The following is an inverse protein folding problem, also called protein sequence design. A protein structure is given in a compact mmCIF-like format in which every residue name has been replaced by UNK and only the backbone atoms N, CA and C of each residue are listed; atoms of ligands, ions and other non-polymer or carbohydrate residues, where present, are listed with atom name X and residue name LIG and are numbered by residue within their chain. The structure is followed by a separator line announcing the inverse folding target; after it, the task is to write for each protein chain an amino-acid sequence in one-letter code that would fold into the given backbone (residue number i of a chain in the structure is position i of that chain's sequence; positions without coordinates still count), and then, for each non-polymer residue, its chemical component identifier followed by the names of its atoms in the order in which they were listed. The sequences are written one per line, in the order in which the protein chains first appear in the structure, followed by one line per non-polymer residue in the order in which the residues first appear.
data_IF_243348906081
#
_entry.id   IF_243348906081
#
_cell.length_a   1.000
_cell.length_b   1.000
_cell.length_c   1.000
_cell.angle_alpha   90.00
_cell.angle_beta   90.00
_cell.angle_gamma   90.00
#
_symmetry.space_group_name_H-M   'P 1'
#
loop_
_entity.id
_entity.type
_entity.pdbx_description
1 polymer ?
#
# COMPACT_ATOMS: atom_id res chain seq x y z
N UNK A 1 20.33 10.48 26.01
CA UNK A 1 20.90 9.89 24.90
C UNK A 1 20.28 11.22 23.61
N UNK A 2 21.23 11.12 22.02
CA UNK A 2 21.61 12.03 21.54
C UNK A 2 20.40 11.33 20.29
N UNK A 3 19.51 12.74 20.05
CA UNK A 3 18.53 11.79 18.71
C UNK A 3 19.13 11.57 17.48
N UNK A 4 18.44 10.74 16.93
CA UNK A 4 18.86 10.04 15.41
C UNK A 4 18.87 11.48 14.57
N UNK A 5 18.15 12.40 14.47
CA UNK A 5 17.53 13.60 13.85
C UNK A 5 19.11 14.51 13.94
N UNK A 6 19.06 14.57 15.36
CA UNK A 6 20.35 15.42 15.53
C UNK A 6 21.74 14.90 15.17
N UNK A 7 21.77 13.66 15.33
CA UNK A 7 23.01 12.84 15.17
C UNK A 7 23.60 12.93 13.19
N UNK A 8 22.02 13.02 12.63
CA UNK A 8 22.07 13.06 11.00
C UNK A 8 22.39 14.54 10.88
N UNK A 9 21.80 15.03 11.23
CA UNK A 9 22.58 16.70 11.06
C UNK A 9 23.72 17.15 11.81
N UNK A 10 24.27 16.63 12.90
CA UNK A 10 25.62 16.57 12.44
C UNK A 10 26.39 16.65 11.69
N UNK A 11 26.11 14.83 11.14
CA UNK A 11 27.40 14.04 10.25
C UNK A 11 27.22 15.15 8.94
N UNK A 12 25.86 15.55 8.43
CA UNK A 12 25.51 16.46 6.90
C UNK A 12 26.34 18.02 7.24
N UNK A 13 26.39 18.68 8.55
CA UNK A 13 27.39 19.46 8.38
C UNK A 13 29.06 19.25 8.66
N UNK A 14 29.17 18.42 9.31
CA UNK A 14 30.54 17.75 9.63
C UNK A 14 31.07 17.64 7.54
N UNK A 15 29.97 17.41 6.59
CA UNK A 15 30.37 16.84 5.48
C UNK A 15 30.56 17.97 4.71
N UNK A 16 29.73 19.02 4.80
CA UNK A 16 29.24 19.61 4.25
C UNK A 16 29.38 21.36 4.63
N UNK A 17 29.95 21.40 5.68
CA UNK A 17 30.26 22.19 6.63
C UNK A 17 28.79 23.07 7.45
N UNK A 18 28.89 24.20 8.19
CA UNK A 18 28.23 24.43 9.24
C UNK A 18 27.04 25.49 9.28
N UNK A 19 27.66 25.74 7.37
CA UNK A 19 26.52 27.23 7.15
C UNK A 19 25.88 26.56 5.47
N UNK A 20 25.77 25.15 5.23
CA UNK A 20 25.20 24.77 3.74
C UNK A 20 24.47 25.17 3.68
N UNK A 21 23.69 25.61 2.58
CA UNK A 21 22.50 26.01 1.98
C UNK A 21 21.58 24.87 1.15
N UNK A 22 20.72 24.86 1.01
CA UNK A 22 19.63 24.18 -0.10
C UNK A 22 20.40 24.09 -1.28
N UNK A 23 20.87 24.97 -1.80
CA UNK A 23 21.38 25.61 -3.17
C UNK A 23 22.80 24.84 -3.40
N UNK A 24 23.72 24.71 -2.29
CA UNK A 24 24.84 24.05 -2.50
C UNK A 24 24.92 22.71 -2.38
N UNK A 25 23.06 21.99 -2.35
CA UNK A 25 23.41 20.24 -2.16
C UNK A 25 22.19 19.89 -3.07
N UNK A 26 21.68 21.33 -3.88
CA UNK A 26 20.80 20.87 -4.73
C UNK A 26 21.04 20.89 -6.20
N UNK A 27 22.38 20.21 -6.62
CA UNK A 27 22.88 20.46 -7.81
C UNK A 27 23.12 18.93 -8.21
N UNK A 28 23.40 19.18 -9.60
CA UNK A 28 23.99 18.21 -10.69
C UNK A 28 25.24 17.33 -9.96
N UNK A 29 25.29 15.81 -9.84
CA UNK A 29 26.26 15.72 -9.03
C UNK A 29 26.50 15.51 -7.53
N UNK A 30 25.65 15.86 -7.25
CA UNK A 30 25.14 15.76 -5.39
C UNK A 30 24.58 14.48 -5.17
N UNK A 31 25.20 13.66 -4.54
CA UNK A 31 24.54 12.17 -4.03
C UNK A 31 23.18 12.23 -3.78
N UNK A 32 22.45 11.07 -3.94
CA UNK A 32 21.02 11.35 -4.14
C UNK A 32 20.75 11.01 -2.44
N UNK A 33 21.75 10.51 -1.53
CA UNK A 33 21.56 11.14 0.38
C UNK A 33 21.29 12.18 0.59
N UNK A 34 22.77 12.87 0.12
CA UNK A 34 22.51 14.06 0.65
C UNK A 34 21.76 15.16 0.47
N UNK A 35 21.17 15.40 -1.01
CA UNK A 35 19.47 15.25 -1.54
C UNK A 35 18.84 15.39 -0.62
N UNK A 36 18.33 13.81 0.09
CA UNK A 36 17.41 13.75 0.84
C UNK A 36 17.74 14.16 2.03
N UNK A 37 18.85 14.04 2.49
CA UNK A 37 19.49 14.50 4.36
C UNK A 37 19.24 16.20 4.61
N UNK A 38 19.73 17.08 3.39
CA UNK A 38 19.38 17.94 3.04
C UNK A 38 17.88 18.57 3.32
N UNK A 39 16.65 18.12 2.55
CA UNK A 39 15.74 18.40 2.65
C UNK A 39 15.11 18.04 3.89
N UNK A 40 15.17 16.66 4.28
CA UNK A 40 14.54 16.47 5.60
C UNK A 40 15.01 17.13 7.14
N UNK A 41 16.07 17.10 6.96
CA UNK A 41 16.71 18.08 7.55
C UNK A 41 17.03 19.64 7.64
N UNK A 42 15.87 19.81 6.93
CA UNK A 42 16.12 21.49 6.50
C UNK A 42 15.21 21.93 7.42
N UNK A 43 15.00 22.93 8.07
CA UNK A 43 14.27 23.93 9.05
C UNK A 43 13.11 24.04 8.11
N UNK A 44 12.01 25.89 8.13
CA UNK A 44 11.50 26.05 7.69
C UNK A 44 11.89 27.14 6.26
N UNK A 45 11.32 26.42 5.37
CA UNK A 45 11.97 27.34 3.89
C UNK A 45 11.83 28.65 3.65
N UNK A 46 12.66 29.19 3.30
CA UNK A 46 13.07 30.79 2.71
C UNK A 46 12.39 31.08 1.27
N UNK A 47 12.13 31.90 0.98
CA UNK A 47 11.70 32.22 -0.45
C UNK A 47 12.79 31.58 -1.67
N UNK A 48 13.78 31.87 -0.96
CA UNK A 48 14.93 31.28 -1.77
C UNK A 48 15.00 29.69 -2.10
N UNK A 49 14.66 29.30 -0.88
CA UNK A 49 14.65 27.85 -0.78
C UNK A 49 13.42 26.98 -1.60
N UNK A 50 12.44 28.09 -1.92
CA UNK A 50 11.32 27.75 -2.61
C UNK A 50 12.00 27.50 -3.96
N UNK A 51 12.48 28.48 -4.43
CA UNK A 51 13.17 28.93 -5.67
C UNK A 51 14.42 27.79 -5.91
N UNK A 52 14.81 27.80 -5.09
CA UNK A 52 16.19 26.74 -5.40
C UNK A 52 15.66 25.05 -5.86
N UNK A 53 14.42 24.96 -4.75
CA UNK A 53 13.53 23.41 -5.17
C UNK A 53 12.58 23.49 -6.14
N UNK A 54 12.16 24.35 -6.83
CA UNK A 54 11.63 24.44 -7.99
C UNK A 54 11.95 24.64 -8.95
N UNK A 55 13.26 24.68 -9.26
CA UNK A 55 13.92 24.96 -10.25
C UNK A 55 14.61 23.19 -10.54
N UNK A 56 15.17 23.23 -9.22
CA UNK A 56 15.68 21.23 -9.21
C UNK A 56 14.52 20.29 -9.66
N UNK A 57 13.19 20.48 -9.54
CA UNK A 57 12.38 19.92 -9.65
C UNK A 57 11.83 19.89 -11.23
N UNK A 58 12.11 21.36 -11.93
CA UNK A 58 11.95 21.67 -13.39
C UNK A 58 13.04 20.92 -14.34
N UNK A 59 14.15 20.96 -13.25
CA UNK A 59 15.56 20.45 -14.42
C UNK A 59 15.85 19.51 -15.19
N UNK A 60 15.70 19.27 -16.34
CA UNK A 60 15.30 18.02 -17.08
C UNK A 60 16.59 17.00 -16.93
N UNK A 61 18.29 18.21 -16.59
CA UNK A 61 18.86 16.83 -16.12
C UNK A 61 19.03 16.06 -15.05
N UNK A 62 18.07 16.62 -13.88
CA UNK A 62 17.44 15.49 -12.87
C UNK A 62 17.01 14.57 -12.93
N UNK A 63 17.38 13.47 -12.64
CA UNK A 63 16.92 12.11 -12.78
C UNK A 63 15.37 11.93 -11.88
N UNK A 64 14.60 11.11 -12.49
CA UNK A 64 13.43 11.18 -11.76
C UNK A 64 13.06 10.51 -10.59
N UNK A 65 15.05 9.84 -9.57
CA UNK A 65 14.71 9.25 -8.84
C UNK A 65 15.06 10.30 -7.76
N UNK A 66 16.03 11.33 -7.81
CA UNK A 66 16.22 12.06 -7.39
C UNK A 66 14.91 13.30 -6.61
N UNK A 67 14.24 13.41 -7.38
CA UNK A 67 12.92 14.26 -7.42
C UNK A 67 11.94 13.55 -6.38
N UNK A 68 12.26 12.13 -6.71
CA UNK A 68 11.33 11.17 -6.44
C UNK A 68 11.42 11.27 -4.65
N UNK A 69 13.30 10.99 -4.11
CA UNK A 69 13.99 11.49 -2.80
C UNK A 69 12.75 12.70 -2.23
N UNK A 70 13.55 14.09 -3.07
CA UNK A 70 13.44 15.02 -2.45
C UNK A 70 11.66 14.94 -2.04
N UNK A 71 10.90 14.81 -3.05
CA UNK A 71 9.40 14.69 -1.85
C UNK A 71 9.26 13.94 -1.05
N UNK A 72 10.01 12.82 -1.01
CA UNK A 72 9.88 12.14 0.12
C UNK A 72 10.38 12.38 1.36
N UNK A 73 11.66 13.28 1.23
CA UNK A 73 12.16 14.13 2.16
C UNK A 73 11.45 15.29 2.70
N UNK A 74 11.12 15.51 1.88
CA UNK A 74 9.87 17.41 2.32
C UNK A 74 8.44 16.58 3.36
N UNK A 75 8.03 15.69 2.51
CA UNK A 75 7.10 15.24 3.30
C UNK A 75 7.56 14.26 4.44
N UNK A 76 8.60 14.03 5.01
CA UNK A 76 8.92 13.47 6.21
C UNK A 76 9.01 14.87 7.28
N UNK A 77 9.66 15.74 6.74
CA UNK A 77 10.12 16.86 7.54
C UNK A 77 8.79 17.49 7.74
N UNK A 78 7.65 17.69 6.91
CA UNK A 78 6.68 18.75 6.81
C UNK A 78 5.93 17.66 7.68
N UNK A 79 5.61 16.41 7.86
CA UNK A 79 4.66 15.72 8.92
C UNK A 79 5.27 16.03 10.21
N UNK A 80 6.10 16.18 10.24
CA UNK A 80 7.18 16.59 11.81
C UNK A 80 6.64 17.93 11.90
N UNK A 81 7.36 18.76 11.41
CA UNK A 81 6.93 20.22 11.36
C UNK A 81 6.41 21.23 10.05
N UNK A 82 5.19 21.25 10.17
CA UNK A 82 4.26 21.82 9.28
C UNK A 82 4.82 22.80 8.64
N UNK A 83 5.74 22.87 7.52
CA UNK A 83 5.85 24.05 6.40
C UNK A 83 4.78 24.61 5.12
N UNK A 84 4.68 25.51 5.18
CA UNK A 84 3.51 25.93 3.78
C UNK A 84 4.62 25.73 2.50
N UNK A 85 5.15 25.95 2.58
CA UNK A 85 6.56 26.03 1.36
C UNK A 85 6.40 24.33 0.82
N UNK A 86 7.09 23.25 2.08
CA UNK A 86 6.96 22.61 1.22
C UNK A 86 5.22 21.58 1.11
N UNK A 87 4.84 22.29 1.63
CA UNK A 87 3.38 21.99 1.68
C UNK A 87 3.10 22.28 0.19
N UNK A 88 3.59 23.52 -0.40
CA UNK A 88 3.17 23.97 -1.73
C UNK A 88 3.85 23.07 -2.73
N UNK A 89 5.10 22.76 -2.74
CA UNK A 89 5.86 21.97 -3.13
C UNK A 89 5.41 20.62 -3.38
N UNK A 90 4.71 19.69 -2.53
CA UNK A 90 3.79 18.58 -3.10
C UNK A 90 2.72 18.90 -3.78
N UNK A 91 1.68 19.82 -3.18
CA UNK A 91 0.79 20.42 -4.12
C UNK A 91 0.87 20.45 -5.83
N UNK A 92 2.06 21.42 -5.70
CA UNK A 92 2.59 21.67 -7.26
C UNK A 92 3.14 20.33 -8.05
N UNK A 93 3.59 19.53 -7.28
CA UNK A 93 3.90 18.16 -8.33
C UNK A 93 2.56 17.22 -8.07
N UNK A 94 1.82 17.62 -7.37
CA UNK A 94 0.31 16.28 -7.01
C UNK A 94 -0.24 16.25 -8.55
N UNK A 95 0.01 17.23 -9.55
CA UNK A 95 -0.15 16.87 -11.09
C UNK A 95 0.69 16.57 -12.27
N UNK A 96 1.79 16.10 -11.86
CA UNK A 96 2.93 16.37 -12.66
C UNK A 96 2.87 14.85 -13.13
N UNK A 97 3.80 14.93 -14.87
CA UNK A 97 3.54 14.22 -15.75
C UNK A 97 4.23 12.86 -15.59
N UNK A 98 5.49 12.88 -14.75
CA UNK A 98 6.39 11.83 -14.00
C UNK A 98 5.60 11.02 -13.09
N UNK A 99 5.32 9.91 -13.11
CA UNK A 99 4.23 8.84 -12.81
C UNK A 99 4.61 8.95 -11.12
N UNK A 100 5.78 8.71 -10.83
CA UNK A 100 6.73 8.26 -9.78
C UNK A 100 6.53 9.57 -8.90
N UNK A 101 6.77 10.69 -9.54
CA UNK A 101 6.76 12.24 -8.76
C UNK A 101 5.67 12.35 -8.36
N UNK A 102 4.66 12.04 -9.07
CA UNK A 102 3.15 12.35 -8.99
C UNK A 102 2.51 11.88 -7.77
N UNK A 103 2.94 10.50 -7.60
CA UNK A 103 2.76 9.35 -6.69
C UNK A 103 2.90 10.15 -5.32
N UNK A 104 4.60 10.16 -5.01
CA UNK A 104 4.83 11.00 -4.19
C UNK A 104 4.60 11.80 -3.70
N UNK A 105 3.95 13.11 -3.79
CA UNK A 105 3.76 14.39 -4.30
C UNK A 105 2.03 14.42 -3.33
N UNK A 106 1.18 13.28 -3.88
CA UNK A 106 -0.05 13.11 -3.73
C UNK A 106 0.17 12.63 -1.92
N UNK A 107 1.05 11.46 -2.17
CA UNK A 107 0.92 10.52 -0.91
C UNK A 107 0.92 11.61 0.12
N UNK A 108 2.86 12.25 -0.20
CA UNK A 108 3.03 13.38 0.46
C UNK A 108 2.15 14.18 1.00
N UNK A 109 1.70 14.93 0.51
CA UNK A 109 0.44 15.81 0.36
C UNK A 109 -0.21 15.53 1.36
N UNK A 110 -1.02 14.22 1.25
CA UNK A 110 -2.44 13.65 2.00
C UNK A 110 -1.32 13.91 3.60
N UNK A 111 -0.18 13.10 3.42
CA UNK A 111 0.49 12.48 4.81
C UNK A 111 0.53 13.86 5.75
N UNK A 112 1.17 14.76 5.17
CA UNK A 112 1.21 16.07 5.52
C UNK A 112 -0.11 16.88 6.07
N UNK A 113 -1.08 16.74 5.38
CA UNK A 113 -2.33 17.20 5.68
C UNK A 113 -2.78 17.24 6.81
N UNK A 114 -3.21 15.13 7.19
CA UNK A 114 -3.43 14.42 8.20
C UNK A 114 -2.93 14.49 8.96
N UNK A 115 -1.49 14.59 9.16
CA UNK A 115 -0.28 15.28 10.61
C UNK A 115 -0.81 16.63 10.78
N UNK A 116 -1.51 17.70 10.27
CA UNK A 116 -1.70 18.75 10.71
C UNK A 116 -2.76 18.97 9.97
N UNK A 117 -4.05 18.64 10.47
CA UNK A 117 -5.46 18.61 9.63
C UNK A 117 -5.76 20.69 9.80
N UNK A 118 -5.86 20.92 10.40
CA UNK A 118 -6.01 22.50 10.89
C UNK A 118 -5.19 23.30 10.15
N UNK A 119 -3.98 23.54 9.36
CA UNK A 119 -2.90 24.23 9.25
C UNK A 119 -3.34 25.05 7.81
N UNK A 120 -3.97 24.27 7.24
CA UNK A 120 -4.45 24.28 5.57
C UNK A 120 -5.00 25.78 5.88
N UNK A 121 -6.01 25.63 6.66
CA UNK A 121 -6.79 26.85 6.72
C UNK A 121 -6.64 28.02 7.10
N UNK A 122 -4.89 28.20 7.89
CA UNK A 122 -4.07 29.58 7.39
C UNK A 122 -3.81 30.15 6.34
N UNK A 123 -4.12 29.30 5.32
CA UNK A 123 -3.58 29.32 3.83
C UNK A 123 -4.25 29.63 2.68
N UNK A 124 -5.55 30.02 3.01
CA UNK A 124 -6.62 29.87 1.79
C UNK A 124 -6.20 30.19 0.65
N UNK A 125 -5.35 30.28 0.33
CA UNK A 125 -4.62 30.44 -1.32
C UNK A 125 -4.21 28.62 -1.64
N UNK A 126 -3.76 28.17 -0.61
CA UNK A 126 -3.71 26.93 -0.96
C UNK A 126 -5.38 25.80 -0.87
N UNK A 127 -5.73 26.03 0.46
CA UNK A 127 -7.22 25.29 0.55
C UNK A 127 -8.09 25.57 -0.38
N UNK A 128 -8.10 27.18 -1.40
CA UNK A 128 -8.49 27.09 -2.55
C UNK A 128 -8.21 26.31 -3.91
N UNK A 129 -6.69 26.02 -3.92
CA UNK A 129 -6.07 26.13 -4.94
C UNK A 129 -7.10 23.81 -4.98
N UNK A 130 -6.60 23.52 -3.65
CA UNK A 130 -7.07 22.08 -3.69
C UNK A 130 -8.30 21.55 -3.50
N UNK A 131 -9.36 22.88 -3.19
CA UNK A 131 -10.69 22.73 -3.52
C UNK A 131 -10.40 22.56 -5.26
N UNK A 132 -9.34 23.57 -6.56
CA UNK A 132 -10.35 23.13 -7.58
C UNK A 132 -9.51 21.91 -8.12
N UNK A 133 -8.57 21.93 -7.48
CA UNK A 133 -8.37 20.06 -7.92
C UNK A 133 -8.97 19.01 -7.35
N UNK A 134 -9.81 18.95 -6.74
CA UNK A 134 -10.71 17.96 -6.23
C UNK A 134 -11.93 18.28 -7.52
N UNK A 135 -12.25 19.28 -8.22
CA UNK A 135 -13.07 19.09 -9.39
C UNK A 135 -12.46 18.62 -10.47
N UNK A 136 -10.72 18.09 -10.56
CA UNK A 136 -10.64 17.41 -11.53
C UNK A 136 -10.92 15.62 -10.98
N UNK A 137 -11.87 14.98 -12.00
CA UNK A 137 -12.05 13.39 -11.93
C UNK A 137 -10.68 12.75 -11.80
N UNK A 138 -9.52 12.96 -12.87
CA UNK A 138 -8.94 11.96 -12.65
C UNK A 138 -7.96 12.19 -11.14
N UNK A 139 -7.73 13.43 -10.84
CA UNK A 139 -7.25 13.47 -9.03
C UNK A 139 -8.18 13.04 -7.94
N UNK A 140 -9.34 13.19 -8.15
CA UNK A 140 -10.15 12.24 -7.24
C UNK A 140 -10.13 11.20 -7.37
N UNK A 141 -9.75 9.89 -8.59
CA UNK A 141 -9.66 8.85 -8.65
C UNK A 141 -8.34 8.59 -7.91
N UNK A 142 -7.82 9.14 -8.25
CA UNK A 142 -6.28 8.87 -7.12
C UNK A 142 -6.28 9.17 -5.86
N UNK A 143 -6.89 10.23 -5.60
CA UNK A 143 -7.23 10.16 -4.22
C UNK A 143 -8.01 9.04 -3.46
N UNK A 144 -8.96 8.48 -4.41
CA UNK A 144 -9.93 7.04 -4.56
C UNK A 144 -8.68 5.82 -3.93
N UNK A 145 -8.09 6.26 -5.39
CA UNK A 145 -6.81 4.62 -5.25
C UNK A 145 -6.42 4.37 -4.08
N UNK A 146 -5.83 5.79 -2.91
CA UNK A 146 -4.78 6.23 -2.44
C UNK A 146 -5.61 6.10 -1.24
N UNK A 147 -6.98 6.24 -0.86
CA UNK A 147 -7.64 5.72 0.40
C UNK A 147 -7.87 4.44 0.26
N UNK A 148 -8.00 3.54 -0.80
CA UNK A 148 -8.12 2.07 -0.62
C UNK A 148 -6.99 1.19 -0.04
N UNK A 149 -5.28 1.82 -0.75
CA UNK A 149 -3.98 1.44 -0.18
C UNK A 149 -3.88 2.12 1.21
N UNK A 150 -4.55 2.76 1.60
CA UNK A 150 -4.45 3.31 3.02
C UNK A 150 -5.30 1.97 4.31
N UNK A 151 -6.23 2.36 3.66
CA UNK A 151 -6.94 0.48 4.26
C UNK A 151 -6.60 -0.47 4.33
N UNK A 152 -6.58 -0.82 3.44
CA UNK A 152 -5.58 -2.17 2.85
C UNK A 152 -3.82 -2.21 4.07
N UNK A 153 -3.34 -0.94 4.36
CA UNK A 153 -2.08 -0.74 5.07
C UNK A 153 -2.51 -1.21 6.72
N UNK A 154 -3.91 -0.61 6.77
CA UNK A 154 -4.44 -0.98 7.98
C UNK A 154 -4.47 -2.60 8.30
N UNK A 155 -5.04 -3.28 7.52
CA UNK A 155 -4.97 -5.10 7.64
C UNK A 155 -4.15 -5.75 7.44
N UNK A 156 -2.90 -5.08 7.29
CA UNK A 156 -1.36 -5.68 7.05
C UNK A 156 -0.97 -6.53 7.82
N UNK A 157 -1.17 -6.35 9.04
CA UNK A 157 -1.23 -7.67 10.46
C UNK A 157 -2.14 -8.72 10.46
N UNK A 158 -3.16 -8.30 10.28
CA UNK A 158 -4.44 -8.96 10.07
C UNK A 158 -4.00 -10.15 9.26
N UNK A 159 -3.64 -9.70 8.17
CA UNK A 159 -3.64 -10.80 6.79
C UNK A 159 -2.20 -11.41 7.25
N UNK A 160 -1.08 -10.72 7.35
CA UNK A 160 0.48 -11.47 8.09
C UNK A 160 -0.03 -12.64 9.39
N UNK A 161 -0.82 -12.52 10.21
CA UNK A 161 -0.90 -13.50 10.94
C UNK A 161 -2.03 -14.63 10.84
N UNK A 162 -2.95 -14.05 9.47
CA UNK A 162 -3.97 -15.12 9.00
C UNK A 162 -2.73 -16.23 7.79
N UNK A 163 -2.48 -15.48 7.28
CA UNK A 163 -1.24 -16.26 6.34
C UNK A 163 -0.66 -17.27 7.21
N UNK A 164 0.17 -16.32 8.18
CA UNK A 164 1.38 -17.50 9.06
C UNK A 164 0.84 -18.74 9.80
N UNK A 165 -0.49 -17.99 10.43
CA UNK A 165 -1.34 -19.31 11.20
C UNK A 165 -2.47 -20.29 10.75
N UNK A 166 -3.05 -19.84 9.90
CA UNK A 166 -4.17 -20.81 9.07
C UNK A 166 -3.54 -21.05 7.60
N UNK A 167 -3.23 -20.00 6.51
CA UNK A 167 -3.03 -20.45 5.10
C UNK A 167 -1.67 -21.19 5.33
N UNK A 168 -0.61 -20.94 5.20
CA UNK A 168 0.34 -21.45 4.74
C UNK A 168 0.53 -22.96 5.66
N UNK A 169 0.08 -23.31 7.30
CA UNK A 169 0.65 -24.24 7.78
C UNK A 169 -0.62 -25.18 6.97
N UNK A 170 -1.76 -25.45 6.58
CA UNK A 170 -2.89 -26.53 5.78
C UNK A 170 -2.26 -26.68 4.20
N UNK A 171 -1.82 -25.27 3.59
CA UNK A 171 -0.80 -25.76 2.72
C UNK A 171 0.30 -26.33 2.55
N UNK A 172 0.97 -26.56 3.53
CA UNK A 172 2.10 -27.22 3.60
C UNK A 172 1.70 -28.61 4.04
N UNK A 173 0.63 -28.71 4.67
CA UNK A 173 0.14 -30.09 5.62
C UNK A 173 -0.56 -30.80 4.26
N UNK A 174 -1.73 -29.75 3.17
CA UNK A 174 -1.87 -30.93 2.47
C UNK A 174 -0.70 -30.87 1.19
N UNK A 175 0.26 -30.27 0.92
CA UNK A 175 1.76 -30.29 -0.30
C UNK A 175 2.46 -31.75 0.50
N UNK A 176 2.37 -32.19 2.34
CA UNK A 176 2.45 -33.13 2.76
C UNK A 176 1.87 -34.77 2.29
N UNK A 177 0.43 -34.30 2.01
CA UNK A 177 -0.46 -35.55 2.15
C UNK A 177 -0.40 -35.75 0.43
N UNK A 178 -0.25 -35.04 -0.37
CA UNK A 178 -0.65 -35.41 -1.68
C UNK A 178 0.71 -35.87 -1.99
N UNK A 179 1.81 -36.03 -1.11
CA UNK A 179 3.42 -36.27 -1.69
C UNK A 179 4.06 -35.48 -3.07
N UNK A 180 3.75 -34.22 -3.03
CA UNK A 180 3.94 -33.32 -3.78
C UNK A 180 5.68 -32.96 -3.49
N UNK A 181 6.37 -33.23 -5.33
CA UNK A 181 7.25 -32.51 -5.04
C UNK A 181 7.62 -31.31 -4.30
N UNK A 182 8.98 -30.73 -3.65
CA UNK A 182 8.94 -29.44 -3.57
C UNK A 182 10.10 -28.79 -4.19
N UNK A 183 10.46 -29.39 -4.97
CA UNK A 183 11.01 -29.31 -6.22
C UNK A 183 9.86 -28.22 -7.73
N UNK A 184 8.64 -29.18 -7.29
CA UNK A 184 7.30 -28.14 -8.37
C UNK A 184 7.78 -26.53 -8.48
N UNK A 185 6.95 -25.97 -9.22
CA UNK A 185 6.78 -24.59 -9.37
C UNK A 185 5.53 -24.26 -8.86
N UNK A 186 5.29 -23.13 -8.33
CA UNK A 186 3.87 -22.85 -7.98
C UNK A 186 2.62 -23.00 -8.32
N UNK A 187 3.00 -22.93 -9.64
CA UNK A 187 1.72 -22.76 -10.75
C UNK A 187 1.81 -25.09 -10.88
N UNK A 188 2.11 -25.21 -11.00
CA UNK A 188 2.61 -26.95 -10.89
C UNK A 188 1.84 -27.43 -9.75
N UNK A 189 2.09 -27.01 -8.80
CA UNK A 189 1.39 -27.16 -7.20
C UNK A 189 0.22 -26.82 -7.01
N UNK A 190 0.10 -25.71 -7.86
CA UNK A 190 -1.46 -24.71 -7.93
C UNK A 190 -2.59 -25.82 -8.73
N UNK A 191 -1.86 -26.19 -10.35
CA UNK A 191 -2.52 -27.05 -10.51
C UNK A 191 -3.02 -28.23 -10.23
N UNK A 192 -2.27 -28.89 -9.43
CA UNK A 192 -2.13 -30.30 -8.80
C UNK A 192 -3.15 -30.14 -7.52
N UNK A 193 -2.97 -28.99 -6.88
CA UNK A 193 -4.08 -28.33 -5.63
C UNK A 193 -5.66 -28.39 -6.27
N UNK A 194 -5.67 -28.03 -7.65
CA UNK A 194 -7.11 -27.99 -8.26
C UNK A 194 -7.41 -28.89 -8.83
N UNK A 195 -6.63 -29.90 -9.38
CA UNK A 195 -7.07 -31.21 -9.85
C UNK A 195 -8.01 -32.03 -8.79
N UNK A 196 -7.19 -31.90 -7.61
CA UNK A 196 -7.60 -32.78 -6.42
C UNK A 196 -8.98 -31.90 -5.88
N UNK A 197 -9.35 -30.60 -5.87
CA UNK A 197 -10.74 -30.04 -5.82
C UNK A 197 -11.79 -30.35 -6.60
N UNK A 198 -11.18 -30.90 -7.72
CA UNK A 198 -12.20 -31.05 -9.04
C UNK A 198 -13.24 -32.18 -8.88
N UNK A 199 -12.45 -33.13 -7.77
CA UNK A 199 -13.16 -34.44 -7.95
C UNK A 199 -13.83 -34.52 -5.98
N UNK A 200 -15.09 -34.29 -5.87
CA UNK A 200 -15.39 -34.66 -4.76
C UNK A 200 -15.71 -35.82 -3.56
N UNK A 201 -15.32 -36.79 -5.03
CA UNK A 201 -15.21 -38.41 -4.32
C UNK A 201 -14.17 -38.72 -3.82
N UNK A 202 -12.92 -37.92 -3.82
CA UNK A 202 -11.48 -38.03 -3.47
C UNK A 202 -11.44 -37.43 -1.93
N UNK A 203 -12.11 -36.64 -1.48
CA UNK A 203 -12.29 -35.70 -0.46
C UNK A 203 -13.77 -36.61 0.80
N UNK A 204 -12.94 -37.55 1.55
CA UNK A 204 -13.85 -38.38 2.53
C UNK A 204 -15.05 -37.52 3.20
N UNK A 205 -15.02 -35.81 2.90
CA UNK A 205 -15.93 -35.21 3.87
C UNK A 205 -17.12 -34.34 2.61
N UNK A 206 -17.06 -34.56 1.39
CA UNK A 206 -17.65 -34.04 0.05
C UNK A 206 -17.66 -32.74 0.59
N UNK A 207 -16.63 -31.91 0.99
CA UNK A 207 -16.69 -30.48 1.39
C UNK A 207 -15.83 -29.92 -0.07
N UNK A 208 -16.27 -28.84 -0.73
CA UNK A 208 -15.16 -27.61 -1.33
C UNK A 208 -13.68 -27.83 0.20
N UNK A 209 -12.55 -28.09 -0.48
CA UNK A 209 -11.61 -27.87 0.74
C UNK A 209 -11.57 -26.74 1.09
N UNK A 210 -11.33 -26.62 2.42
CA UNK A 210 -10.47 -25.38 3.03
C UNK A 210 -9.42 -24.93 2.31
N UNK A 211 -8.62 -25.26 1.80
CA UNK A 211 -8.18 -24.68 0.96
C UNK A 211 -8.05 -24.06 -0.37
N UNK A 212 -8.80 -24.90 -1.19
CA UNK A 212 -9.57 -24.17 -2.14
C UNK A 212 -10.09 -22.83 -1.60
N UNK A 213 -11.08 -22.80 -0.76
CA UNK A 213 -11.41 -21.32 -0.15
C UNK A 213 -10.05 -20.55 0.33
N UNK A 214 -9.01 -20.78 0.25
CA UNK A 214 -8.08 -20.20 1.41
C UNK A 214 -7.11 -19.57 -0.30
N UNK A 215 -6.90 -20.18 -1.23
CA UNK A 215 -6.23 -19.99 -2.20
C UNK A 215 -6.79 -18.86 -2.86
N UNK A 216 -7.94 -18.89 -3.38
CA UNK A 216 -8.98 -18.11 -3.61
C UNK A 216 -9.21 -16.65 -3.10
N UNK A 217 -8.98 -16.82 -1.57
CA UNK A 217 -8.95 -15.74 -0.50
C UNK A 217 -7.57 -15.27 -0.53
N UNK A 218 -6.44 -16.07 -0.77
CA UNK A 218 -5.15 -15.59 -1.17
C UNK A 218 -5.08 -14.75 -2.56
N UNK A 219 -5.45 -15.59 -3.66
CA UNK A 219 -5.05 -14.77 -5.06
C UNK A 219 -5.92 -13.16 -4.88
N UNK A 220 -7.85 -13.33 -4.38
CA UNK A 220 -8.28 -12.24 -3.91
C UNK A 220 -7.80 -11.31 -3.72
N UNK A 221 -7.05 -11.30 -2.10
CA UNK A 221 -6.08 -10.68 -1.39
C UNK A 221 -4.71 -9.83 -2.32
N UNK A 222 -4.71 -10.98 -3.29
CA UNK A 222 -2.75 -10.48 -3.94
C UNK A 222 -3.82 -9.12 -5.24
N UNK A 223 -4.68 -9.66 -5.27
CA UNK A 223 -5.69 -9.03 -7.03
C UNK A 223 -6.34 -7.49 -6.44
N UNK A 224 -6.03 -7.12 -5.15
CA UNK A 224 -6.64 -6.06 -3.92
C UNK A 224 -5.07 -5.76 -3.88
N UNK A 225 -4.22 -5.94 -3.88
CA UNK A 225 -2.88 -4.98 -3.60
C UNK A 225 -2.61 -4.83 -2.36
N UNK A 226 -3.27 -6.03 -1.65
CA UNK A 226 -2.84 -6.37 0.10
C UNK A 226 -1.63 -6.78 -0.01
N UNK A 227 -0.82 -6.18 1.40
CA UNK A 227 0.27 -6.53 1.43
C UNK A 227 0.93 -8.06 2.10
N UNK A 228 1.39 -8.83 1.52
CA UNK A 228 1.42 -10.39 2.11
C UNK A 228 2.79 -10.95 2.13
N UNK A 229 3.91 -9.75 1.95
CA UNK A 229 5.19 -9.83 2.03
C UNK A 229 5.96 -9.74 3.47
N UNK A 230 4.90 -8.85 4.10
CA UNK A 230 5.83 -7.88 5.29
C UNK A 230 6.61 -8.63 6.41
N UNK A 231 6.23 -9.66 6.48
CA UNK A 231 6.60 -10.91 7.74
C UNK A 231 7.87 -11.36 7.04
N UNK A 232 7.86 -11.78 5.74
CA UNK A 232 9.07 -12.21 5.42
C UNK A 232 10.60 -11.25 4.85
N UNK A 233 10.33 -10.62 4.85
CA UNK A 233 10.88 -9.35 4.57
C UNK A 233 11.59 -8.53 6.18
N UNK A 234 10.85 -8.66 6.58
CA UNK A 234 11.31 -7.73 8.11
C UNK A 234 12.21 -8.54 8.44
N UNK A 235 12.92 -9.75 8.05
CA UNK A 235 14.15 -10.33 8.70
C UNK A 235 15.26 -10.04 7.69
N UNK A 236 14.74 -9.81 6.71
CA UNK A 236 16.03 -9.52 5.77
C UNK A 236 16.37 -7.99 6.04
N UNK A 237 15.64 -6.90 5.83
CA UNK A 237 15.71 -5.07 6.36
C UNK A 237 16.39 -5.97 7.63
N UNK A 238 16.73 -6.38 8.59
CA UNK A 238 17.09 -6.41 9.76
C UNK A 238 18.91 -6.77 9.47
N UNK A 239 19.09 -7.55 8.56
CA UNK A 239 20.51 -7.92 8.17
C UNK A 239 20.82 -6.75 7.87
N UNK A 240 20.55 -6.37 6.63
CA UNK A 240 21.39 -5.15 5.68
C UNK A 240 21.67 -3.97 6.14
N UNK A 241 22.81 -3.80 6.11
CA UNK A 241 23.32 -1.91 6.61
C UNK A 241 22.38 -1.02 5.90
N UNK A 242 22.39 -1.68 4.45
CA UNK A 242 21.52 -0.75 3.64
C UNK A 242 20.41 0.27 4.24
N UNK A 243 19.51 -0.78 4.90
CA UNK A 243 18.39 -0.05 5.37
C UNK A 243 18.59 0.84 7.34
N UNK A 244 19.82 0.72 7.09
CA UNK A 244 20.06 1.79 8.51
C UNK A 244 19.98 3.33 7.69
N UNK A 245 20.28 3.62 6.59
CA UNK A 245 20.33 4.71 5.52
C UNK A 245 18.71 5.14 5.54
N UNK A 246 18.10 6.27 5.92
CA UNK A 246 16.47 6.45 5.62
C UNK A 246 16.39 6.71 4.06
N UNK A 247 17.30 7.52 3.15
CA UNK A 247 17.24 7.56 2.21
C UNK A 247 17.01 6.39 1.05
N UNK A 248 17.55 5.13 1.65
CA UNK A 248 17.24 3.82 0.95
C UNK A 248 15.90 3.22 1.27
N UNK A 249 15.22 3.57 2.18
CA UNK A 249 13.58 3.03 2.08
C UNK A 249 13.13 3.82 1.22
N UNK A 250 13.92 5.23 0.79
CA UNK A 250 12.42 6.05 -0.22
C UNK A 250 12.80 6.04 -1.80
N UNK A 251 14.18 5.13 -1.68
CA UNK A 251 15.14 5.18 -2.87
C UNK A 251 13.88 4.54 -4.20
N UNK A 252 13.68 4.71 -5.07
CA UNK A 252 12.71 4.44 -6.38
C UNK A 252 13.39 2.94 -6.57
N UNK A 253 13.24 1.92 -6.91
CA UNK A 253 13.59 0.36 -6.99
C UNK A 253 14.33 0.75 -8.39
N UNK A 254 16.17 0.70 -8.71
CA UNK A 254 16.82 0.70 -9.52
C UNK A 254 18.16 -0.16 -9.48
N UNK A 255 18.34 -1.17 -10.82
CA UNK A 255 19.45 -1.62 -10.31
C UNK A 255 20.90 -0.94 -10.40
N UNK A 256 20.96 -0.39 -11.06
CA UNK A 256 21.96 0.47 -10.96
C UNK A 256 22.49 1.49 -9.69
N UNK A 257 21.34 1.00 -8.24
CA UNK A 257 22.00 1.57 -7.08
C UNK A 257 22.97 1.29 -6.78
N UNK A 258 23.92 2.61 -6.04
CA UNK A 258 25.62 2.30 -5.79
C UNK A 258 25.70 1.41 -4.66
N UNK A 259 24.96 0.82 -3.75
CA UNK A 259 24.92 -0.64 -2.59
C UNK A 259 24.48 -1.21 -2.98
N UNK A 260 23.76 -1.16 -4.95
CA UNK A 260 23.15 -2.83 -5.06
C UNK A 260 24.50 -3.26 -5.58
N UNK A 261 24.92 -5.14 -5.57
CA UNK A 261 26.17 -5.37 -6.08
C UNK A 261 25.74 -5.26 -7.30
N UNK A 262 26.88 -4.76 -8.09
CA UNK A 262 27.29 -5.25 -9.72
C UNK A 262 27.07 -6.58 -10.15
N UNK A 263 26.66 -6.94 -11.27
CA UNK A 263 26.56 -8.00 -11.83
C UNK A 263 25.13 -8.73 -11.77
N UNK A 264 24.41 -8.43 -10.73
CA UNK A 264 22.78 -8.73 -10.50
C UNK A 264 22.11 -8.07 -11.76
N UNK A 265 22.70 -7.07 -12.42
CA UNK A 265 21.59 -6.57 -13.17
C UNK A 265 21.61 -6.77 -14.89
N UNK A 266 22.61 -8.14 -15.26
CA UNK A 266 22.96 -9.19 -16.13
C UNK A 266 21.97 -10.52 -15.64
N UNK A 267 21.07 -10.64 -14.67
CA UNK A 267 20.48 -11.78 -14.06
C UNK A 267 19.03 -11.26 -14.64
N UNK A 268 18.78 -11.96 -15.53
CA UNK A 268 17.10 -12.09 -16.61
C UNK A 268 16.32 -12.39 -15.13
N UNK A 269 16.67 -13.47 -14.84
CA UNK A 269 15.61 -14.30 -13.93
C UNK A 269 15.20 -13.09 -12.63
N UNK A 270 16.41 -12.31 -12.49
CA UNK A 270 15.98 -11.45 -10.83
C UNK A 270 15.26 -10.60 -11.79
N UNK A 271 15.36 -9.85 -12.75
CA UNK A 271 14.90 -8.94 -13.24
C UNK A 271 13.48 -9.20 -13.44
N UNK A 272 12.87 -10.72 -13.55
CA UNK A 272 11.41 -10.87 -14.12
C UNK A 272 10.68 -11.09 -12.89
N UNK A 273 11.85 -11.88 -11.85
CA UNK A 273 10.81 -11.65 -10.55
C UNK A 273 10.50 -10.40 -9.57
N UNK A 274 11.56 -9.51 -10.15
CA UNK A 274 11.41 -7.99 -9.32
C UNK A 274 9.97 -7.68 -10.42
N UNK A 275 10.23 -7.36 -11.21
CA UNK A 275 9.10 -6.75 -12.43
C UNK A 275 7.41 -7.35 -12.01
N UNK A 276 7.47 -8.58 -11.42
CA UNK A 276 6.40 -9.67 -11.88
C UNK A 276 6.10 -10.11 -9.73
N UNK A 277 6.18 -9.54 -9.18
CA UNK A 277 5.88 -10.11 -7.64
C UNK A 277 5.05 -9.30 -7.27
N UNK A 278 5.15 -7.87 -7.39
CA UNK A 278 4.10 -6.58 -6.67
C UNK A 278 4.94 -6.40 -5.83
N UNK A 279 6.12 -6.40 -5.72
CA UNK A 279 7.18 -5.95 -4.43
C UNK A 279 7.13 -4.38 -4.43
N UNK A 280 7.41 -4.08 -2.87
CA UNK A 280 7.47 -2.49 -3.02
C UNK A 280 9.38 -2.21 -3.91
N UNK A 281 9.19 -1.01 -2.92
CA UNK A 281 10.68 -0.88 -4.08
C UNK A 281 11.80 -1.21 -2.93
N UNK A 282 11.48 -1.02 -1.51
CA UNK A 282 12.39 -1.43 -0.30
C UNK A 282 12.57 -2.99 -0.19
N UNK A 283 11.87 -4.07 -0.83
CA UNK A 283 11.42 -5.12 -0.71
C UNK A 283 12.43 -5.39 -1.94
N UNK A 284 12.03 -5.14 -2.95
CA UNK A 284 13.01 -5.17 -4.43
C UNK A 284 14.50 -5.14 -3.89
N UNK A 285 15.22 -4.17 -3.27
CA UNK A 285 16.06 -3.96 -2.54
C UNK A 285 16.87 -5.06 -1.62
N UNK A 286 15.66 -5.49 -0.42
CA UNK A 286 16.23 -6.90 -0.02
C UNK A 286 16.57 -8.01 -0.75
N UNK A 287 15.61 -7.98 -1.68
CA UNK A 287 15.70 -9.04 -2.49
C UNK A 287 16.58 -9.36 -3.10
N UNK A 288 17.74 -8.11 -3.80
CA UNK A 288 18.96 -8.12 -4.98
C UNK A 288 20.07 -8.73 -3.54
N UNK A 289 19.43 -7.51 -2.46
CA UNK A 289 20.81 -7.79 -1.30
C UNK A 289 20.83 -9.57 -0.97
N UNK A 290 19.81 -10.30 -0.69
CA UNK A 290 19.91 -11.50 -0.25
C UNK A 290 20.40 -12.29 -1.29
N UNK A 291 20.06 -12.05 -3.07
CA UNK A 291 20.43 -12.70 -3.88
C UNK A 291 21.99 -12.52 -4.25
N UNK A 292 22.64 -11.53 -3.67
CA UNK A 292 24.01 -11.17 -3.63
C UNK A 292 24.89 -11.95 -2.68
N UNK A 293 23.79 -13.00 -1.77
CA UNK A 293 24.45 -13.22 -0.93
C UNK A 293 24.57 -15.06 -1.20
N UNK A 294 24.12 -15.71 -2.29
CA UNK A 294 23.50 -16.30 -2.05
C UNK A 294 25.00 -17.14 -3.23
N UNK A 295 25.41 -18.47 -2.71
CA UNK A 295 26.63 -19.32 -3.20
C UNK A 295 26.04 -19.34 -4.44
N UNK A 296 26.91 -19.90 -5.52
CA UNK A 296 26.61 -20.42 -6.85
C UNK A 296 26.21 -21.35 -7.14
N UNK A 297 26.21 -22.62 -5.90
CA UNK A 297 25.16 -23.77 -5.98
C UNK A 297 23.76 -23.86 -5.84
N UNK A 298 23.31 -22.63 -5.37
CA UNK A 298 22.10 -22.11 -5.22
C UNK A 298 21.44 -21.84 -6.81
N UNK A 299 22.13 -21.10 -7.67
CA UNK A 299 22.48 -20.37 -9.16
C UNK A 299 21.81 -21.38 -10.03
N UNK A 300 22.55 -22.61 -10.05
CA UNK A 300 21.98 -23.81 -10.93
C UNK A 300 21.18 -24.03 -10.63
N UNK A 301 20.69 -24.48 -9.58
CA UNK A 301 18.79 -24.96 -8.94
C UNK A 301 17.82 -23.63 -9.71
N UNK A 302 18.63 -22.53 -9.52
CA UNK A 302 17.74 -20.96 -9.87
C UNK A 302 17.22 -20.40 -11.22
N UNK A 303 18.77 -21.56 -11.91
CA UNK A 303 18.64 -21.23 -13.39
C UNK A 303 17.36 -22.20 -14.08
N UNK A 304 17.54 -23.83 -13.39
CA UNK A 304 16.68 -24.35 -13.80
C UNK A 304 15.50 -24.02 -13.48
N UNK A 305 14.89 -23.78 -12.60
CA UNK A 305 13.71 -23.12 -12.47
C UNK A 305 13.28 -22.18 -13.02
N UNK A 306 14.69 -21.06 -13.90
CA UNK A 306 14.03 -20.25 -14.96
C UNK A 306 13.51 -20.83 -16.26
N UNK A 307 14.57 -21.22 -16.42
CA UNK A 307 14.47 -22.70 -17.72
C UNK A 307 13.09 -22.99 -17.68
N UNK A 308 12.65 -23.81 -16.66
CA UNK A 308 10.73 -24.17 -16.58
C UNK A 308 9.85 -23.36 -16.53
N UNK A 309 10.16 -21.85 -16.22
CA UNK A 309 9.40 -20.60 -16.28
C UNK A 309 9.25 -20.21 -17.63
N UNK A 310 10.27 -20.26 -18.66
CA UNK A 310 10.57 -19.75 -19.81
C UNK A 310 9.72 -19.98 -20.67
N UNK A 311 8.75 -21.14 -20.48
CA UNK A 311 7.48 -21.50 -21.49
C UNK A 311 6.40 -20.36 -20.76
N UNK A 312 6.40 -19.30 -19.99
CA UNK A 312 5.60 -18.14 -19.89
C UNK A 312 5.90 -17.31 -20.88
N UNK A 313 5.42 -16.93 -21.92
CA UNK A 313 5.40 -15.52 -22.50
C UNK A 313 6.51 -14.54 -21.58
N UNK A 314 7.72 -14.85 -21.61
CA UNK A 314 8.74 -13.22 -21.32
C UNK A 314 8.68 -12.14 -22.29
N UNK A 315 7.70 -11.93 -23.42
CA UNK A 315 8.02 -11.35 -24.53
C UNK A 315 7.38 -10.27 -23.96
N UNK A 316 6.46 -10.12 -23.51
CA UNK A 316 5.30 -8.95 -23.35
C UNK A 316 6.20 -8.37 -22.40
N UNK A 317 7.11 -7.21 -22.39
CA UNK A 317 7.24 -6.32 -22.02
C UNK A 317 6.00 -5.19 -22.80
N UNK A 318 4.84 -5.17 -22.47
CA UNK A 318 3.44 -4.95 -22.58
C UNK A 318 3.81 -3.56 -22.01
N UNK A 319 3.86 -2.38 -22.01
CA UNK A 319 4.19 -0.98 -21.65
C UNK A 319 2.47 -0.60 -20.90
N UNK A 320 2.63 -1.60 -19.37
CA UNK A 320 1.65 -1.15 -18.79
C UNK A 320 0.69 0.36 -19.06
N UNK A 321 -0.36 -0.11 -19.42
CA UNK A 321 -1.19 1.11 -19.26
C UNK A 321 -0.90 2.07 -18.37
N UNK A 322 -0.55 3.62 -18.68
CA UNK A 322 -0.42 4.23 -17.64
C UNK A 322 -1.13 4.64 -16.05
N UNK A 323 -2.33 4.34 -16.35
CA UNK A 323 -3.54 3.95 -15.47
C UNK A 323 -3.11 2.66 -14.11
N UNK A 324 -2.34 1.57 -15.19
CA UNK A 324 -1.86 0.86 -14.37
C UNK A 324 -0.59 1.09 -13.71
N UNK A 325 0.40 1.61 -14.48
CA UNK A 325 2.10 2.03 -14.14
C UNK A 325 1.47 2.95 -12.68
N UNK A 326 0.40 3.69 -12.77
CA UNK A 326 0.06 4.77 -11.27
C UNK A 326 -0.58 3.76 -10.54
N UNK A 327 -1.38 2.94 -10.78
CA UNK A 327 -1.87 2.23 -9.59
C UNK A 327 -0.69 1.25 -9.02
N UNK A 328 0.23 1.05 -9.52
CA UNK A 328 1.50 0.16 -9.18
C UNK A 328 1.91 0.54 -8.50
N UNK A 329 2.28 1.76 -8.35
CA UNK A 329 3.50 2.71 -7.78
C UNK A 329 2.67 3.77 -6.73
N UNK A 330 1.77 4.09 -6.77
CA UNK A 330 0.81 3.65 -5.44
C UNK A 330 0.94 2.97 -4.50
N UNK A 331 0.49 1.91 -4.98
CA UNK A 331 0.61 0.23 -4.07
C UNK A 331 1.98 0.56 -3.20
N UNK A 332 3.17 0.20 -4.36
CA UNK A 332 4.44 0.31 -4.11
C UNK A 332 5.22 1.28 -2.87
N UNK A 333 4.99 2.37 -3.24
CA UNK A 333 5.24 3.39 -2.32
C UNK A 333 4.61 3.55 -1.04
N UNK A 334 3.27 2.91 -0.72
CA UNK A 334 2.51 3.37 -0.09
C UNK A 334 2.76 2.02 1.33
N UNK A 335 3.30 0.81 0.52
CA UNK A 335 3.60 -0.28 1.32
C UNK A 335 4.70 0.06 1.27
N UNK A 336 6.01 0.54 1.17
CA UNK A 336 7.26 1.13 1.51
C UNK A 336 7.11 2.03 2.48
N UNK A 337 6.13 2.90 2.29
CA UNK A 337 6.24 3.97 3.47
C UNK A 337 5.87 3.15 5.04
N UNK A 338 4.56 2.55 4.32
CA UNK A 338 3.86 1.54 5.91
C UNK A 338 5.22 0.85 6.56
N UNK A 339 6.27 -0.27 5.93
CA UNK A 339 7.26 -0.86 6.13
C UNK A 339 8.04 0.08 7.16
N UNK A 340 8.86 1.19 6.54
CA UNK A 340 9.46 2.17 7.05
C UNK A 340 9.15 2.27 8.20
N UNK A 341 7.69 2.87 8.69
CA UNK A 341 7.11 3.50 10.23
C UNK A 341 6.96 2.30 10.87
N UNK A 342 6.99 1.03 10.09
CA UNK A 342 6.53 -0.23 10.96
C UNK A 342 8.44 -1.04 11.49
N UNK A 343 9.10 -0.73 10.57
CA UNK A 343 10.13 -1.96 10.52
C UNK A 343 11.97 -1.13 10.57
N UNK A 344 11.87 0.45 10.52
CA UNK A 344 13.30 1.52 11.08
C UNK A 344 13.56 1.19 12.24
N UNK A 345 14.85 0.98 12.12
CA UNK A 345 15.45 1.06 13.71
C UNK A 345 15.14 2.13 14.57
N UNK A 346 14.63 3.20 14.13
CA UNK A 346 14.51 4.59 14.81
C UNK A 346 13.15 4.68 14.18
N UNK A 347 12.48 4.38 14.09
CA UNK A 347 10.69 5.18 13.61
C UNK A 347 10.25 5.61 14.61
N UNK A 348 10.43 5.34 15.80
CA UNK A 348 9.92 6.43 16.94
C UNK A 348 10.11 7.96 17.00
N UNK A 349 11.37 8.03 16.17
CA UNK A 349 11.40 9.79 15.55
C UNK A 349 10.86 10.03 14.62
N UNK A 350 9.49 9.36 14.03
CA UNK A 350 9.20 9.68 12.41
C UNK A 350 7.45 9.89 13.02
N UNK A 351 6.77 10.57 12.85
CA UNK A 351 5.35 10.74 12.51
C UNK A 351 5.18 9.57 11.75
N UNK A 352 4.11 8.63 12.11
CA UNK A 352 3.55 7.39 11.57
C UNK A 352 2.38 7.73 11.17
N UNK A 353 1.82 8.30 10.06
CA UNK A 353 0.75 8.64 9.57
C UNK A 353 -0.40 7.42 9.40
N UNK A 354 -0.04 6.13 9.71
CA UNK A 354 -0.92 5.15 9.52
C UNK A 354 -1.44 4.90 11.32
N UNK A 355 -1.23 5.49 11.92
CA UNK A 355 -1.50 5.90 13.73
C UNK A 355 -2.44 6.88 13.34
N UNK A 356 -2.60 7.79 12.34
CA UNK A 356 -3.63 8.80 12.44
C UNK A 356 -5.21 8.29 11.98
N UNK A 357 -5.65 9.05 12.07
CA UNK A 357 -7.27 9.32 10.88
C UNK A 357 -6.84 9.51 9.07
N UNK A 358 -6.69 8.35 8.80
CA UNK A 358 -6.54 8.24 7.50
C UNK A 358 -7.85 8.24 6.75
N UNK A 359 -9.08 8.34 7.20
CA UNK A 359 -10.28 8.59 6.49
C UNK A 359 -10.36 9.96 5.80
N UNK A 360 -9.88 10.50 4.70
CA UNK A 360 -9.73 11.40 3.85
C UNK A 360 -11.02 12.29 3.83
N UNK A 361 -12.12 11.93 4.17
CA UNK A 361 -12.75 12.72 4.17
C UNK A 361 -13.45 13.43 5.34
N UNK A 362 -12.93 12.91 6.56
CA UNK A 362 -12.93 13.95 7.55
C UNK A 362 -11.87 14.56 7.82
N UNK A 363 -11.12 15.53 6.81
CA UNK A 363 -10.48 16.18 6.87
C UNK A 363 -10.79 17.37 5.85
N UNK A 364 -10.60 18.55 6.13
CA UNK A 364 -11.44 19.43 5.28
C UNK A 364 -9.79 19.83 4.37
N UNK A 365 -9.85 19.72 2.89
CA UNK A 365 -11.04 20.10 2.03
C UNK A 365 -11.76 18.99 1.19
N UNK A 366 -11.07 17.76 1.66
CA UNK A 366 -11.55 16.41 1.40
C UNK A 366 -13.09 15.68 1.90
N UNK A 367 -13.60 16.57 2.49
CA UNK A 367 -15.34 16.11 2.56
C UNK A 367 -15.72 16.30 1.30
N UNK A 368 -15.19 17.14 0.15
CA UNK A 368 -15.73 16.38 -1.26
C UNK A 368 -15.70 15.40 -1.79
N UNK A 369 -14.99 14.78 -1.30
CA UNK A 369 -15.15 13.30 -1.93
C UNK A 369 -16.69 12.30 -1.14
N UNK A 370 -17.14 12.98 -0.61
CA UNK A 370 -18.49 12.27 0.19
C UNK A 370 -19.59 13.02 -1.08
N UNK A 371 -19.17 13.83 -1.66
CA UNK A 371 -20.53 14.27 -2.57
C UNK A 371 -20.55 13.17 -3.15
N UNK A 372 -19.84 11.94 -4.07
CA UNK A 372 -19.92 11.64 -4.67
C UNK A 372 -20.79 10.37 -4.15
N UNK A 373 -21.54 9.51 -4.39
CA UNK A 373 -22.48 8.48 -3.72
C UNK A 373 -22.04 7.34 -4.42
N UNK A 374 -21.27 6.79 -5.67
CA UNK A 374 -20.77 6.22 -6.16
C UNK A 374 -19.25 5.58 -5.89
N UNK A 375 -18.83 6.51 -5.34
CA UNK A 375 -17.12 6.81 -4.92
C UNK A 375 -17.37 5.85 -3.12
N UNK A 376 -18.56 6.63 -2.54
CA UNK A 376 -18.69 6.40 -1.02
C UNK A 376 -19.02 4.79 -1.13
N UNK A 377 -19.90 4.37 -2.05
CA UNK A 377 -20.30 3.03 -2.06
C UNK A 377 -19.05 2.03 -2.77
N UNK A 378 -18.74 2.31 -3.87
CA UNK A 378 -17.34 1.45 -3.70
C UNK A 378 -16.23 1.72 -2.41
N UNK A 379 -16.21 2.32 -1.62
CA UNK A 379 -15.03 2.43 -0.53
C UNK A 379 -15.97 1.43 0.36
N UNK A 380 -16.84 2.04 0.73
CA UNK A 380 -18.19 0.80 1.60
C UNK A 380 -17.84 -0.91 1.48
N UNK A 381 -17.98 -0.85 -0.28
CA UNK A 381 -18.07 -2.35 -0.78
C UNK A 381 -16.42 -2.77 -0.93
N UNK A 382 -15.34 -1.86 -0.86
CA UNK A 382 -14.09 -2.57 -0.71
C UNK A 382 -13.76 -2.64 1.00
N UNK A 383 -14.45 -2.07 2.33
CA UNK A 383 -14.20 -1.99 3.63
C UNK A 383 -15.05 -3.50 3.92
N UNK A 384 -16.56 -3.92 3.42
CA UNK A 384 -17.26 -4.98 3.34
C UNK A 384 -16.07 -6.24 2.75
N UNK A 385 -15.39 -6.08 2.18
CA UNK A 385 -14.78 -7.43 1.30
C UNK A 385 -13.40 -7.21 2.08
N UNK A 386 -13.00 -6.14 2.82
CA UNK A 386 -11.65 -6.80 3.77
C UNK A 386 -12.35 -6.91 5.02
N UNK A 387 -13.52 -7.54 5.29
CA UNK A 387 -14.05 -7.62 6.63
C UNK A 387 -14.03 -6.67 7.50
N UNK A 388 -13.77 -5.20 7.36
CA UNK A 388 -13.57 -4.32 7.94
C UNK A 388 -15.09 -3.48 8.29
N UNK A 389 -16.15 -4.27 8.87
CA UNK A 389 -17.41 -4.20 9.06
C UNK A 389 -17.89 -3.58 9.59
N UNK A 390 -17.41 -2.18 10.99
CA UNK A 390 -17.38 -1.41 11.37
C UNK A 390 -17.30 -0.17 10.19
N UNK A 391 -16.39 -0.16 9.55
CA UNK A 391 -15.90 1.07 8.64
C UNK A 391 -16.87 0.94 7.14
N UNK A 392 -17.03 -0.48 6.62
CA UNK A 392 -18.21 -0.69 5.96
C UNK A 392 -19.67 -0.01 6.13
N UNK A 393 -19.84 -0.14 7.42
CA UNK A 393 -21.21 0.06 8.32
C UNK A 393 -21.87 1.80 8.02
N UNK A 394 -20.26 2.02 8.65
CA UNK A 394 -20.05 3.97 8.59
C UNK A 394 -20.14 4.59 7.39
N UNK A 395 -19.73 3.91 6.18
CA UNK A 395 -19.98 4.19 4.98
C UNK A 395 -21.39 4.19 4.47
N UNK A 396 -21.81 2.91 4.40
CA UNK A 396 -22.99 2.75 4.21
C UNK A 396 -23.96 3.06 4.35
N UNK A 397 -23.77 3.79 6.24
CA UNK A 397 -24.55 5.15 6.81
C UNK A 397 -24.66 6.48 6.03
N UNK A 398 -23.55 6.56 5.63
CA UNK A 398 -23.63 8.01 4.75
C UNK A 398 -24.70 8.10 3.41
N UNK A 399 -24.93 6.88 2.91
CA UNK A 399 -25.35 7.09 1.70
C UNK A 399 -26.46 7.10 1.69
N UNK A 400 -27.48 7.95 0.76
CA UNK A 400 -28.82 8.29 0.37
C UNK A 400 -29.55 7.55 0.02
N UNK A 401 -30.66 7.52 0.80
CA UNK A 401 -31.61 6.64 0.62
C UNK A 401 -31.93 6.24 -0.90
N UNK A 402 -31.77 6.50 -1.66
CA UNK A 402 -32.04 6.18 -3.04
C UNK A 402 -31.14 5.14 -3.61
N UNK A 403 -29.78 5.30 -3.13
CA UNK A 403 -28.75 4.37 -3.02
C UNK A 403 -28.91 2.99 -2.09
N UNK A 404 -30.04 2.96 -1.11
CA UNK A 404 -29.83 1.98 -0.31
C UNK A 404 -30.87 0.82 -1.01
N UNK A 405 -30.22 -0.17 -1.86
CA UNK A 405 -30.70 -1.36 -2.43
C UNK A 405 -30.59 -2.43 -1.37
N UNK A 406 -31.56 -3.21 -1.68
CA UNK A 406 -31.79 -4.67 -1.04
C UNK A 406 -30.72 -5.30 -0.91
N UNK A 407 -29.37 -4.99 -1.41
CA UNK A 407 -27.65 -6.02 -1.34
C UNK A 407 -26.76 -4.61 -0.25
N UNK A 408 -27.70 -3.71 -0.32
CA UNK A 408 -26.95 -2.87 0.83
C UNK A 408 -27.46 -3.01 2.26
N UNK A 409 -28.88 -3.33 1.93
CA UNK A 409 -29.29 -3.57 3.72
C UNK A 409 -28.89 -4.55 3.88
N UNK A 410 -28.73 -5.59 2.97
CA UNK A 410 -28.17 -6.87 3.11
C UNK A 410 -26.86 -7.34 4.05
N UNK A 411 -25.46 -6.62 3.41
CA UNK A 411 -24.47 -6.18 3.55
C UNK A 411 -24.24 -5.48 5.36
N UNK A 412 -25.19 -4.10 5.60
CA UNK A 412 -25.28 -3.49 6.70
C UNK A 412 -25.76 -4.39 7.55
N UNK A 413 -27.06 -5.68 7.23
CA UNK A 413 -26.92 -6.23 8.93
C UNK A 413 -26.26 -7.54 8.73
N UNK A 414 -25.31 -7.49 7.41
CA UNK A 414 -24.30 -8.91 7.81
C UNK A 414 -22.91 -8.17 8.68
N UNK A 415 -22.89 -7.05 8.46
CA UNK A 415 -21.91 -6.22 9.57
C UNK A 415 -22.39 -5.82 10.89
N UNK A 416 -23.59 -5.70 11.09
CA UNK A 416 -24.25 -5.77 12.59
C UNK A 416 -24.23 -6.64 12.89
N UNK A 417 -24.35 -8.36 12.22
CA UNK A 417 -24.84 -9.57 12.52
C UNK A 417 -22.82 -9.90 13.20
N UNK A 418 -21.52 -9.43 12.43
CA UNK A 418 -20.56 -9.90 12.82
C UNK A 418 -19.75 -9.09 14.02
N UNK A 419 -20.69 -7.85 14.21
CA UNK A 419 -20.46 -7.03 15.69
C UNK A 419 -21.17 -7.62 16.76
N UNK A 420 -21.99 -8.32 16.40
CA UNK A 420 -22.57 -9.21 17.56
C UNK A 420 -24.21 -8.24 17.39
N UNK A 421 -24.37 -7.28 17.18
CA UNK A 421 -25.33 -6.22 17.22
C UNK A 421 -26.88 -6.92 16.36
N UNK A 422 -27.63 -8.10 16.79
CA UNK A 422 -28.59 -9.06 15.93
C UNK A 422 -29.47 -8.61 16.17
N UNK A 423 -29.68 -7.51 16.89
CA UNK A 423 -31.17 -7.14 17.03
C UNK A 423 -31.27 -5.97 15.87
N UNK A 424 -30.26 -5.15 15.55
CA UNK A 424 -30.31 -4.17 13.99
C UNK A 424 -30.14 -4.93 12.93
N UNK A 425 -29.21 -6.24 12.70
CA UNK A 425 -29.17 -7.15 11.96
C UNK A 425 -30.52 -7.73 11.83
N UNK A 426 -31.52 -7.79 12.04
CA UNK A 426 -32.67 -8.52 12.13
C UNK A 426 -33.87 -7.33 11.29
N UNK A 427 -33.36 -5.85 11.88
CA UNK A 427 -34.68 -4.82 11.22
C UNK A 427 -33.87 -4.59 9.42
N UNK A 428 -32.58 -4.68 9.67
CA UNK A 428 -31.95 -4.65 8.41
C UNK A 428 -32.37 -5.38 6.54
N UNK A 429 -32.09 -6.86 7.53
CA UNK A 429 -32.65 -8.23 6.71
C UNK A 429 -34.12 -8.06 6.47
N UNK A 430 -35.04 -7.47 6.91
CA UNK A 430 -36.38 -7.71 7.50
C UNK A 430 -36.79 -6.29 5.95
N UNK A 431 -35.78 -5.03 6.03
CA UNK A 431 -36.08 -4.36 5.15
C UNK A 431 -35.30 -4.58 3.88
N UNK A 432 -34.41 -5.57 3.73
CA UNK A 432 -33.82 -6.41 2.32
C UNK A 432 -34.91 -7.47 1.94
N UNK A 433 -35.58 -8.13 2.65
CA UNK A 433 -36.83 -8.99 2.53
C UNK A 433 -38.08 -7.81 2.05
N UNK A 434 -38.12 -6.53 2.09
CA UNK A 434 -39.18 -5.95 1.79
C UNK A 434 -39.04 -6.14 0.13
N UNK A 435 -37.71 -4.95 -0.08
CA UNK A 435 -37.29 -4.52 -1.27
C UNK A 435 -36.96 -6.06 -2.09
N UNK A 436 -36.24 -6.93 -1.70
CA UNK A 436 -36.25 -8.05 -2.28
C UNK A 436 -37.02 -9.23 -1.94
N UNK A 437 -39.08 -9.46 -2.20
CA UNK A 437 -38.89 -10.79 -1.54
C UNK A 437 -38.09 -12.21 -2.21
N UNK A 438 -38.61 -13.12 -0.96
CA UNK A 438 -38.28 -14.93 -1.32
C UNK A 438 -36.58 -14.63 -1.84
N UNK A 439 -35.88 -13.87 -1.34
CA UNK A 439 -34.42 -13.75 -1.19
C UNK A 439 -33.74 -15.10 -0.45
N UNK A 440 -33.68 -16.64 -0.41
CA UNK A 440 -33.59 -17.30 -0.02
C UNK A 440 -32.49 -17.08 1.39
N UNK A 441 -31.01 -16.33 0.60
CA UNK A 441 -30.09 -15.85 1.39
C UNK A 441 -30.79 -14.98 2.66
N UNK A 442 -31.61 -14.18 2.54
CA UNK A 442 -31.99 -13.21 3.46
C UNK A 442 -32.92 -14.00 4.25
N UNK A 443 -33.73 -14.61 3.94
CA UNK A 443 -34.82 -15.10 4.79
C UNK A 443 -33.59 -16.25 5.65
N UNK A 444 -32.87 -17.12 5.48
CA UNK A 444 -31.94 -17.88 6.36
C UNK A 444 -31.49 -17.46 7.14
N UNK A 445 -30.58 -16.11 6.94
CA UNK A 445 -29.81 -14.87 8.00
C UNK A 445 -31.05 -14.20 8.61
N UNK A 446 -32.15 -14.19 8.32
CA UNK A 446 -32.97 -13.52 9.06
C UNK A 446 -33.39 -14.59 10.29
N UNK A 447 -33.72 -15.90 9.34
CA UNK A 447 -34.15 -16.74 10.72
C UNK A 447 -32.86 -16.96 11.80
N UNK A 448 -31.94 -17.63 11.15
CA UNK A 448 -30.68 -17.42 12.13
C UNK A 448 -30.66 -16.76 13.05
N UNK A 449 -31.09 -15.16 12.76
CA UNK A 449 -30.57 -13.95 13.54
C UNK A 449 -31.70 -13.99 14.42
N UNK A 450 -32.84 -14.10 14.14
CA UNK A 450 -34.32 -14.31 15.10
C UNK A 450 -34.16 -15.48 16.04
N UNK A 451 -33.19 -16.68 15.72
CA UNK A 451 -33.06 -17.65 16.50
C UNK A 451 -31.99 -16.72 17.63
N UNK A 452 -30.77 -16.49 17.06
CA UNK A 452 -30.26 -15.89 18.33
C UNK A 452 -30.53 -14.90 19.21
N UNK A 453 -31.38 -14.25 19.22
CA UNK A 453 -32.55 -12.70 19.54
C UNK A 453 -33.41 -13.53 20.12
N UNK A 454 -33.69 -14.78 20.34
CA UNK A 454 -34.70 -15.81 21.04
C UNK A 454 -36.46 -15.07 20.49
N UNK A 455 -36.55 -14.82 18.87
CA UNK A 455 -37.49 -14.64 18.43
C UNK A 455 -37.99 -15.37 17.87
N UNK A 456 -39.24 -16.62 18.36
CA UNK A 456 -39.25 -17.70 17.86
C UNK A 456 -40.54 -17.79 17.25
N UNK A 457 -41.08 -16.65 16.94
CA UNK A 457 -42.32 -16.45 16.74
C UNK A 457 -42.24 -15.48 14.72
N UNK A 458 -41.02 -15.61 14.35
CA UNK A 458 -41.68 -14.75 13.08
C UNK A 458 -40.40 -15.63 11.80
#
# INVERSE_FOLDING_TARGET
ETSFYATSLRTLKNLHGNHFTLSDLLQEGVSARDIFDAVWLSGAWTTADETTVANFMADANIIENNKCLLLSAATLSAMRYFDIAKYRLLLDNALSDEVKVRVRAIVGLVFVHIAHPERTIFYPEVATRLQLMLDIQNFVNQLELLQSQLFLSLETKRIEQNLQNEIIPQVMKRIEHLHIDRSLGLDEIKDKLSEADLNPEWDEDGRPSKLAKYMHEFVELQERGADMYMGSFKVMKQRFSFFNVVCNWFYPFTMNHPEVPQGLSENRMLKVLINRTGLCDSDKYSFCLMMSQMKNQTQEHMDQFVENMENVDLTSEDALDPTQLFKEEMRSYVQGFYRFCNLYLHREEFVNPFQLNLFLADHFPFQKLLDDDDMLQRLAEFEFKDKSYNMALDLYKKLPQEKLTANIFQKMGYCYEQEGNVEQAIILYERANLLKPHSKWTIKRLAASSRAAGNYAK
#
